data_IF_958434685530
#
_entry.id   IF_958434685530
#
_cell.length_a   1.000
_cell.length_b   1.000
_cell.length_c   1.000
_cell.angle_alpha   90.00
_cell.angle_beta   90.00
_cell.angle_gamma   90.00
#
_symmetry.space_group_name_H-M   'P 1'
#
loop_
_entity.id
_entity.type
_entity.pdbx_description
1 polymer ?
#
# COMPACT_ATOMS: atom_id res chain seq x y z
N UNK A 1 33.94 10.47 21.79
CA UNK A 1 32.90 10.32 22.92
C UNK A 1 31.48 10.01 22.13
N UNK A 2 31.42 9.11 21.26
CA UNK A 2 30.18 8.91 19.86
C UNK A 2 29.59 7.58 20.20
N UNK A 3 29.82 7.07 21.74
CA UNK A 3 28.88 5.77 21.96
C UNK A 3 28.25 5.87 22.57
N UNK A 4 27.46 6.80 23.34
CA UNK A 4 26.62 6.65 24.71
C UNK A 4 25.50 6.93 23.53
N UNK A 5 25.25 7.40 23.00
CA UNK A 5 23.85 6.85 21.81
C UNK A 5 23.33 6.07 21.53
N UNK A 6 24.70 4.47 21.65
CA UNK A 6 24.34 3.06 21.02
C UNK A 6 23.59 2.43 22.00
N UNK A 7 24.19 3.14 23.81
CA UNK A 7 23.90 2.51 24.87
C UNK A 7 22.63 2.75 25.58
N UNK A 8 22.28 4.09 25.29
CA UNK A 8 21.05 4.38 25.80
C UNK A 8 20.08 4.68 24.53
N UNK A 9 20.09 3.31 23.45
CA UNK A 9 18.65 3.45 22.21
C UNK A 9 18.06 2.91 22.68
N UNK A 10 16.42 3.60 22.53
CA UNK A 10 15.42 3.12 22.76
C UNK A 10 15.07 2.64 20.82
N UNK A 11 15.11 1.07 21.05
CA UNK A 11 14.54 0.50 20.05
C UNK A 11 13.31 0.90 19.79
N UNK A 12 12.22 1.05 20.46
CA UNK A 12 10.62 1.14 19.98
C UNK A 12 10.64 2.83 19.56
N UNK A 13 11.66 3.84 19.61
CA UNK A 13 11.97 4.97 18.88
C UNK A 13 12.46 5.19 17.44
N UNK A 14 11.56 5.42 16.63
CA UNK A 14 12.15 5.73 15.27
C UNK A 14 13.40 6.64 15.70
N UNK A 15 14.36 6.20 14.56
CA UNK A 15 15.74 6.53 14.37
C UNK A 15 16.94 6.04 13.42
N UNK A 16 18.02 6.74 13.23
CA UNK A 16 18.65 6.26 12.06
C UNK A 16 18.79 4.88 11.75
N UNK A 17 19.38 3.96 12.60
CA UNK A 17 19.32 2.78 11.76
C UNK A 17 18.16 2.00 11.37
N UNK A 18 16.95 2.80 12.00
CA UNK A 18 15.42 2.29 11.12
C UNK A 18 15.50 2.12 9.55
N UNK A 19 16.51 3.40 9.40
CA UNK A 19 16.35 4.48 7.63
C UNK A 19 17.23 3.27 7.08
N UNK A 20 18.34 2.76 8.18
CA UNK A 20 19.92 2.13 7.26
C UNK A 20 19.09 0.35 6.63
N UNK A 21 18.34 0.31 7.95
CA UNK A 21 17.60 -1.00 7.88
C UNK A 21 16.93 -1.41 6.53
N UNK A 22 15.95 -0.17 6.38
CA UNK A 22 15.15 0.31 5.26
C UNK A 22 15.83 0.18 3.64
N UNK A 23 16.95 0.96 3.62
CA UNK A 23 17.89 1.11 2.53
C UNK A 23 18.73 -0.29 2.44
N UNK A 24 18.93 -0.92 3.36
CA UNK A 24 19.55 -2.26 3.20
C UNK A 24 18.76 -3.06 2.34
N UNK A 25 17.23 -3.25 2.72
CA UNK A 25 16.42 -4.38 2.76
C UNK A 25 15.58 -3.82 1.35
N UNK A 26 15.63 -2.81 0.83
CA UNK A 26 15.53 -1.99 -0.08
C UNK A 26 16.31 -2.21 -1.63
N UNK A 27 17.30 -2.37 -1.21
CA UNK A 27 18.48 -3.25 -2.14
C UNK A 27 18.15 -4.37 -2.51
N UNK A 28 17.90 -4.68 -1.64
CA UNK A 28 16.99 -6.67 -2.03
C UNK A 28 16.28 -6.44 -3.30
N UNK A 29 15.63 -5.37 -3.01
CA UNK A 29 14.36 -5.58 -4.12
C UNK A 29 15.04 -4.52 -5.58
N UNK A 30 15.83 -3.69 -5.44
CA UNK A 30 16.22 -3.26 -6.13
C UNK A 30 17.81 -2.59 -6.84
N UNK A 31 18.56 -4.18 -7.02
CA UNK A 31 19.43 -4.81 -7.18
C UNK A 31 20.48 -3.48 -8.34
N UNK A 32 19.90 -3.17 -9.47
CA UNK A 32 20.42 -2.01 -10.21
C UNK A 32 20.33 -0.51 -9.61
N UNK A 33 19.70 -0.38 -8.66
CA UNK A 33 19.50 0.81 -8.00
C UNK A 33 18.60 2.27 -8.96
N UNK A 34 17.51 1.27 -9.60
CA UNK A 34 16.76 2.55 -10.14
C UNK A 34 16.11 3.04 -9.75
N UNK A 35 15.95 2.80 -8.20
CA UNK A 35 15.08 4.13 -7.34
C UNK A 35 13.47 4.03 -7.12
N UNK A 36 13.51 2.83 -8.22
CA UNK A 36 12.43 2.33 -7.80
C UNK A 36 11.74 1.09 -8.06
N UNK A 37 10.39 0.41 -7.11
CA UNK A 37 10.05 -1.11 -7.42
C UNK A 37 8.85 -1.43 -7.59
N UNK A 38 8.17 -2.19 -7.80
CA UNK A 38 6.57 -2.96 -7.22
C UNK A 38 5.78 -2.28 -6.21
N UNK A 39 4.52 -2.06 -6.15
CA UNK A 39 4.25 -1.71 -5.32
C UNK A 39 3.62 -2.72 -4.37
N UNK A 40 3.86 -4.24 -4.81
CA UNK A 40 3.52 -5.67 -4.12
C UNK A 40 4.54 -5.70 -3.73
N UNK A 41 6.16 -5.46 -3.95
CA UNK A 41 7.06 -5.67 -3.51
C UNK A 41 7.82 -4.82 -2.29
N UNK A 42 6.53 -3.66 -2.15
CA UNK A 42 6.99 -2.84 -0.74
C UNK A 42 6.09 -3.49 0.05
N UNK A 43 4.80 -4.53 0.10
CA UNK A 43 4.35 -4.94 0.74
C UNK A 43 4.95 -5.78 1.93
N UNK A 44 5.91 -6.68 0.96
CA UNK A 44 6.96 -8.13 1.43
C UNK A 44 8.17 -7.42 1.70
N UNK A 45 8.76 -6.01 1.39
CA UNK A 45 9.46 -5.35 2.01
C UNK A 45 9.03 -4.54 3.36
N UNK A 46 8.04 -3.90 3.44
CA UNK A 46 7.67 -3.59 5.21
C UNK A 46 7.25 -4.72 6.09
N UNK A 47 6.80 -5.63 5.63
CA UNK A 47 6.62 -7.25 6.44
C UNK A 47 7.92 -8.21 6.95
N UNK A 48 9.51 -7.63 5.84
CA UNK A 48 10.35 -7.90 6.41
C UNK A 48 10.89 -7.07 7.58
N UNK A 49 10.59 -5.55 7.63
CA UNK A 49 11.20 -4.48 8.41
C UNK A 49 10.38 -4.43 9.61
N UNK A 50 11.30 -4.76 11.11
CA UNK A 50 10.37 -4.39 12.28
C UNK A 50 9.88 -3.14 12.34
N UNK A 51 8.94 -3.49 13.13
CA UNK A 51 8.47 -1.86 13.93
C UNK A 51 9.31 -0.89 14.53
N UNK A 52 9.31 0.02 14.40
CA UNK A 52 8.39 1.11 14.44
C UNK A 52 8.42 1.96 12.95
N UNK A 53 8.96 1.25 12.33
CA UNK A 53 8.94 2.09 10.63
C UNK A 53 8.27 0.87 9.52
N UNK A 54 8.94 -0.76 9.65
CA UNK A 54 8.01 -1.79 8.96
C UNK A 54 6.91 -1.98 10.48
N UNK A 55 6.18 -3.06 9.29
CA UNK A 55 5.10 -4.08 9.96
C UNK A 55 5.35 -4.59 10.87
N UNK A 56 6.64 -5.54 10.12
CA UNK A 56 6.97 -7.23 11.24
C UNK A 56 6.49 -7.80 10.46
N UNK A 57 7.55 -9.37 10.43
CA UNK A 57 6.69 -10.71 10.09
C UNK A 57 5.36 -11.05 10.36
N UNK A 58 5.12 -10.88 11.55
CA UNK A 58 4.14 -11.96 12.12
C UNK A 58 2.91 -10.63 11.40
N UNK A 59 2.73 -9.63 10.95
CA UNK A 59 1.71 -8.90 10.13
C UNK A 59 0.99 -9.48 9.01
N UNK A 60 -0.30 -9.52 9.71
CA UNK A 60 -1.32 -10.02 8.65
C UNK A 60 -1.50 -9.29 7.25
N UNK A 61 -1.53 -9.82 6.46
CA UNK A 61 -1.70 -9.13 5.03
C UNK A 61 -2.64 -7.93 5.00
N UNK A 62 -3.90 -8.17 5.12
CA UNK A 62 -5.14 -7.62 5.38
C UNK A 62 -4.88 -6.42 6.19
N UNK A 63 -3.77 -6.52 7.23
CA UNK A 63 -3.27 -5.14 8.35
C UNK A 63 -2.72 -4.22 7.55
N UNK A 64 -1.54 -4.53 6.85
CA UNK A 64 -0.78 -4.31 6.15
C UNK A 64 -1.29 -3.53 4.97
N UNK A 65 -1.77 -4.25 4.01
CA UNK A 65 -2.83 -3.32 3.31
C UNK A 65 -3.39 -1.90 3.99
N UNK A 66 -4.35 -2.47 5.02
CA UNK A 66 -4.54 -1.38 5.84
C UNK A 66 -3.72 -0.14 6.22
N UNK A 67 -2.88 -0.55 6.49
CA UNK A 67 -1.51 0.92 6.54
C UNK A 67 -1.13 1.38 5.61
N UNK A 68 -1.20 0.60 4.46
CA UNK A 68 -0.86 1.40 3.00
C UNK A 68 -1.59 2.58 2.59
N UNK A 69 -3.31 2.08 2.91
CA UNK A 69 -3.88 2.81 2.69
C UNK A 69 -3.67 4.10 3.15
N UNK A 70 -3.07 4.28 4.54
CA UNK A 70 -2.95 5.50 5.22
C UNK A 70 -1.51 6.12 4.62
N UNK A 71 -0.74 5.63 3.60
CA UNK A 71 0.32 5.63 3.33
C UNK A 71 0.25 6.30 1.93
N UNK A 72 -0.27 7.83 1.48
CA UNK A 72 -0.45 8.36 0.83
C UNK A 72 0.54 8.61 -0.70
N UNK A 73 1.29 7.65 -1.14
CA UNK A 73 2.74 7.62 -1.94
C UNK A 73 1.97 7.37 -3.22
N UNK A 74 2.25 7.89 -4.36
CA UNK A 74 2.20 8.48 -5.54
C UNK A 74 2.67 6.76 -5.93
N UNK A 75 1.75 6.42 -7.26
CA UNK A 75 2.09 5.07 -7.79
C UNK A 75 1.74 5.45 -9.19
N UNK A 76 3.30 5.17 -9.80
CA UNK A 76 3.13 5.10 -11.70
C UNK A 76 2.46 4.50 -11.76
N UNK A 77 1.66 4.67 -13.71
CA UNK A 77 1.35 4.04 -14.32
C UNK A 77 1.76 2.47 -14.51
N UNK A 78 3.09 2.36 -14.26
CA UNK A 78 3.84 0.79 -14.49
C UNK A 78 3.27 0.21 -13.42
N UNK A 79 2.82 0.50 -12.45
CA UNK A 79 2.67 0.04 -10.58
C UNK A 79 3.95 -0.12 -9.75
N UNK A 80 5.03 1.07 -10.23
CA UNK A 80 5.83 0.78 -9.89
C UNK A 80 5.90 2.67 -8.64
N UNK A 81 6.54 2.03 -7.91
CA UNK A 81 6.58 3.61 -6.47
C UNK A 81 8.65 4.11 -6.07
N UNK A 82 8.48 5.05 -6.05
CA UNK A 82 9.78 6.06 -6.13
C UNK A 82 9.95 5.33 -4.24
N UNK A 83 11.47 5.27 -4.44
CA UNK A 83 11.84 5.21 -2.93
C UNK A 83 11.79 6.27 -2.10
N UNK A 84 12.33 7.06 -2.56
CA UNK A 84 12.00 8.72 -1.57
C UNK A 84 10.40 8.96 -1.30
N UNK A 85 9.92 8.17 -2.17
CA UNK A 85 8.40 8.72 -2.16
C UNK A 85 7.75 7.68 -1.01
N UNK A 86 8.16 6.55 -1.26
CA UNK A 86 8.12 5.18 -0.29
C UNK A 86 8.57 5.61 1.35
N UNK A 87 10.16 6.04 0.84
CA UNK A 87 10.89 6.30 2.07
C UNK A 87 10.02 7.59 3.31
N UNK A 88 9.82 8.60 2.61
CA UNK A 88 9.04 9.44 3.11
C UNK A 88 7.73 9.26 3.68
N UNK A 89 6.72 8.79 3.06
CA UNK A 89 5.28 8.26 3.45
C UNK A 89 6.13 7.39 4.59
N UNK A 90 6.46 6.29 4.57
CA UNK A 90 6.28 5.29 5.92
C UNK A 90 7.26 6.23 6.92
N UNK A 91 7.77 7.08 6.96
CA UNK A 91 8.34 8.16 7.77
C UNK A 91 7.29 9.07 8.58
N UNK A 92 6.58 9.58 7.48
CA UNK A 92 5.75 10.51 7.65
C UNK A 92 4.03 9.21 8.37
N UNK A 93 4.06 8.17 8.22
CA UNK A 93 2.87 7.56 8.86
C UNK A 93 3.45 7.12 10.48
N UNK A 94 4.74 6.38 10.47
CA UNK A 94 5.04 5.98 11.57
C UNK A 94 5.46 7.47 12.69
N UNK A 95 5.65 8.82 12.53
CA UNK A 95 5.52 9.44 13.14
C UNK A 95 4.30 10.24 13.14
N UNK A 96 3.37 10.28 12.41
CA UNK A 96 2.18 10.81 12.38
C UNK A 96 1.54 11.91 11.90
N UNK A 97 2.46 12.31 11.61
CA UNK A 97 2.96 13.99 11.20
C UNK A 97 2.41 14.27 9.90
N UNK A 98 0.92 15.30 9.85
CA UNK A 98 0.32 15.85 9.36
C UNK A 98 -0.62 14.68 8.58
N UNK A 99 -1.04 13.93 9.38
CA UNK A 99 -2.10 12.97 9.05
C UNK A 99 -2.92 12.99 9.20
N UNK A 100 -3.76 13.63 10.24
CA UNK A 100 -5.58 14.05 10.44
C UNK A 100 -5.87 15.00 9.60
N UNK A 101 -7.58 14.48 9.57
CA UNK A 101 -8.15 15.84 8.74
C UNK A 101 -8.27 15.41 6.91
N UNK A 102 -8.08 16.20 6.17
CA UNK A 102 -8.31 16.29 4.50
C UNK A 102 -6.74 16.14 4.25
N UNK A 103 -6.70 14.92 3.47
CA UNK A 103 -5.38 14.64 3.18
C UNK A 103 -4.53 15.80 2.52
N UNK A 104 -5.60 16.75 1.16
CA UNK A 104 -5.23 17.67 0.45
C UNK A 104 -4.44 19.00 0.89
N UNK A 105 -5.46 19.13 2.31
CA UNK A 105 -5.14 20.25 3.02
C UNK A 105 -3.61 19.70 3.94
N UNK A 106 -3.53 18.86 4.09
CA UNK A 106 -2.43 18.16 5.44
C UNK A 106 -1.33 18.00 4.30
N UNK A 107 -1.46 17.76 3.14
CA UNK A 107 -0.17 18.17 1.77
C UNK A 107 0.37 19.54 2.08
N UNK A 108 -0.40 20.38 1.82
CA UNK A 108 -0.44 21.66 1.31
C UNK A 108 0.22 22.44 2.35
N UNK A 109 0.09 22.25 3.88
CA UNK A 109 0.53 22.23 5.12
C UNK A 109 2.16 21.56 4.90
N UNK A 110 1.86 20.63 4.84
CA UNK A 110 3.41 19.41 4.63
C UNK A 110 4.19 20.57 3.81
N UNK A 111 3.66 20.92 2.64
CA UNK A 111 4.59 21.23 1.86
C UNK A 111 5.26 22.71 2.09
N UNK A 112 4.34 23.78 2.66
CA UNK A 112 4.96 24.49 3.03
C UNK A 112 5.93 24.71 4.89
N UNK A 113 5.62 24.04 5.58
CA UNK A 113 6.43 23.78 6.64
C UNK A 113 7.70 23.32 5.85
N UNK A 114 7.63 22.30 4.79
CA UNK A 114 9.04 22.14 4.62
C UNK A 114 9.72 23.16 2.87
N UNK A 115 9.17 24.04 3.15
CA UNK A 115 9.56 24.72 2.32
C UNK A 115 10.17 26.54 3.39
N UNK A 116 9.55 26.30 4.41
CA UNK A 116 10.00 26.76 5.41
C UNK A 116 11.56 26.60 5.92
N UNK A 117 11.05 25.36 6.64
CA UNK A 117 12.57 24.82 6.88
C UNK A 117 13.41 24.55 5.59
N UNK A 118 13.29 24.45 4.79
CA UNK A 118 14.19 23.91 3.49
C UNK A 118 14.02 24.81 2.12
N UNK A 119 14.11 26.06 2.05
CA UNK A 119 13.76 26.99 1.32
C UNK A 119 14.64 27.13 -0.38
N UNK A 120 15.79 26.02 -0.59
CA UNK A 120 15.96 25.48 -1.27
C UNK A 120 15.93 24.15 -1.85
N UNK A 121 14.97 23.30 -1.09
CA UNK A 121 14.49 22.32 -2.08
C UNK A 121 13.49 22.35 -3.41
N UNK A 122 14.15 21.46 -4.36
CA UNK A 122 13.76 21.55 -5.50
C UNK A 122 11.88 21.21 -5.69
N UNK A 123 10.98 22.20 -6.06
CA UNK A 123 10.11 21.85 -6.28
C UNK A 123 9.73 20.16 -6.67
N UNK A 124 10.51 19.88 -8.07
CA UNK A 124 10.13 18.34 -8.34
C UNK A 124 10.40 17.33 -7.40
N UNK A 125 11.14 17.16 -6.65
CA UNK A 125 11.82 16.50 -5.23
C UNK A 125 10.21 16.86 -4.43
N UNK A 126 9.87 17.82 -3.97
CA UNK A 126 8.17 17.86 -3.27
C UNK A 126 7.32 17.19 -4.27
N UNK A 127 7.17 17.09 -5.37
CA UNK A 127 5.82 16.53 -6.25
C UNK A 127 6.27 15.23 -6.06
N UNK A 128 7.48 14.62 -5.79
CA UNK A 128 7.36 13.38 -6.05
C UNK A 128 7.51 12.44 -4.38
N UNK A 129 7.37 13.62 -3.52
CA UNK A 129 7.35 13.24 -1.97
C UNK A 129 5.57 13.83 -1.62
N UNK A 130 5.89 14.63 -1.84
CA UNK A 130 4.03 14.87 -1.18
C UNK A 130 3.32 15.76 -2.49
N UNK A 131 2.33 14.77 -3.09
CA UNK A 131 1.69 15.42 -4.54
C UNK A 131 1.20 16.73 -4.21
N UNK A 132 1.07 17.58 -5.32
CA UNK A 132 0.05 19.28 -5.41
C UNK A 132 -1.62 18.60 -4.65
N UNK A 133 -2.10 19.36 -4.27
CA UNK A 133 -3.76 19.05 -4.04
C UNK A 133 -4.13 19.38 -5.52
N UNK A 134 -4.92 18.50 -6.04
CA UNK A 134 -5.95 18.97 -7.01
C UNK A 134 -5.66 17.81 -8.17
N UNK A 135 -4.50 17.52 -8.30
CA UNK A 135 -4.44 16.40 -9.68
C UNK A 135 -5.16 15.21 -9.03
N UNK A 136 -6.71 15.21 -10.03
CA UNK A 136 -7.99 14.28 -9.58
C UNK A 136 -7.18 12.84 -10.69
N UNK A 137 -6.22 12.69 -11.42
CA UNK A 137 -6.17 11.49 -12.08
C UNK A 137 -4.63 10.93 -11.56
N UNK A 138 -4.13 11.58 -10.01
CA UNK A 138 -3.00 10.41 -9.45
C UNK A 138 -3.68 9.58 -8.83
N UNK A 139 -3.31 8.02 -9.41
CA UNK A 139 -3.26 7.11 -8.44
C UNK A 139 -2.09 6.71 -7.84
N UNK A 140 -2.74 6.95 -5.95
CA UNK A 140 -1.94 6.82 -5.09
C UNK A 140 -2.03 4.83 -4.73
N UNK A 141 -0.76 4.35 -3.68
CA UNK A 141 -1.04 3.37 -3.57
C UNK A 141 -1.86 2.58 -2.16
N UNK A 142 -2.63 3.96 -1.71
CA UNK A 142 -3.00 3.80 -1.36
C UNK A 142 -4.70 3.70 -1.68
N UNK A 143 -5.37 4.31 -2.86
CA UNK A 143 -6.01 4.26 -3.70
C UNK A 143 -5.97 2.90 -4.25
N UNK A 144 -5.26 2.19 -4.66
CA UNK A 144 -5.36 0.91 -5.09
C UNK A 144 -6.00 0.31 -4.02
N UNK A 145 -4.93 0.14 -2.81
CA UNK A 145 -5.11 -1.33 -2.00
C UNK A 145 -6.38 -0.55 -1.09
N UNK A 146 -7.11 0.30 -1.21
CA UNK A 146 -8.69 0.57 -0.99
C UNK A 146 -9.86 -0.02 -1.55
N UNK A 147 -9.52 0.17 -2.85
CA UNK A 147 -10.07 -0.63 -3.89
C UNK A 147 -9.98 -2.59 -3.86
N UNK A 148 -8.63 -2.19 -3.83
CA UNK A 148 -8.57 -4.20 -3.72
C UNK A 148 -9.42 -4.34 -2.39
N UNK A 149 -9.08 -3.62 -0.72
CA UNK A 149 -9.49 -4.62 0.27
C UNK A 149 -11.33 -4.25 -0.08
N UNK A 150 -11.82 -3.22 -0.62
CA UNK A 150 -13.28 -3.46 -0.44
C UNK A 150 -13.64 -4.36 -1.52
N UNK A 151 -12.92 -4.46 -2.52
CA UNK A 151 -13.20 -5.73 -3.55
C UNK A 151 -12.87 -7.62 -2.60
N UNK A 152 -11.90 -7.24 -2.26
CA UNK A 152 -11.95 -8.60 -1.27
C UNK A 152 -13.29 -9.02 -0.32
N UNK A 153 -13.43 -7.66 0.44
CA UNK A 153 -14.85 -7.50 1.00
C UNK A 153 -16.36 -8.29 0.29
N UNK A 154 -16.09 -7.61 -0.67
CA UNK A 154 -17.34 -8.12 -1.47
C UNK A 154 -17.42 -9.44 -2.10
N UNK A 155 -16.70 -9.80 -1.92
CA UNK A 155 -15.94 -11.39 -2.43
C UNK A 155 -16.38 -11.96 -1.69
N UNK A 156 -15.95 -12.20 -0.49
CA UNK A 156 -16.46 -12.92 1.09
C UNK A 156 -17.76 -13.04 1.15
N UNK A 157 -18.43 -11.77 1.14
CA UNK A 157 -19.68 -11.49 1.53
C UNK A 157 -20.92 -12.41 0.20
N UNK A 158 -20.19 -12.51 -0.73
CA UNK A 158 -20.80 -13.37 -1.79
C UNK A 158 -20.85 -14.44 -2.08
N UNK A 159 -19.17 -15.15 -1.23
CA UNK A 159 -19.36 -16.35 -0.39
C UNK A 159 -20.46 -17.03 0.57
N UNK A 160 -20.80 -16.03 1.34
CA UNK A 160 -21.45 -16.16 2.59
C UNK A 160 -23.03 -16.20 2.13
N UNK A 161 -22.99 -15.39 1.27
CA UNK A 161 -24.64 -15.35 0.77
C UNK A 161 -25.07 -16.99 0.06
N UNK A 162 -24.04 -17.28 -1.14
CA UNK A 162 -24.03 -18.92 -1.49
C UNK A 162 -24.05 -20.16 -0.47
N UNK A 163 -23.71 -19.82 0.50
CA UNK A 163 -23.20 -20.29 1.43
C UNK A 163 -24.13 -20.96 2.13
N UNK A 164 -24.86 -19.70 2.66
CA UNK A 164 -26.24 -19.51 3.20
C UNK A 164 -27.70 -20.04 2.84
N UNK A 165 -27.46 -20.06 1.59
CA UNK A 165 -28.17 -20.18 0.69
C UNK A 165 -28.29 -21.66 -0.09
N UNK A 166 -27.17 -22.19 -0.30
CA UNK A 166 -26.49 -23.98 0.03
C UNK A 166 -27.39 -24.59 1.56
N UNK A 167 -27.05 -23.79 2.39
CA UNK A 167 -27.23 -24.29 3.54
C UNK A 167 -28.89 -24.53 3.97
N UNK A 168 -29.86 -23.90 3.52
CA UNK A 168 -31.42 -23.78 3.91
C UNK A 168 -31.74 -25.54 3.57
N UNK A 169 -32.42 -25.93 4.42
CA UNK A 169 -32.72 -27.62 4.71
C UNK A 169 -33.01 -27.71 3.60
N UNK A 170 -33.23 -29.59 3.23
CA UNK A 170 -33.41 -30.29 1.90
C UNK A 170 -35.58 -30.32 1.99
N UNK A 171 -35.84 -29.00 2.45
CA UNK A 171 -37.35 -29.25 2.09
C UNK A 171 -37.61 -29.09 0.24
N UNK A 172 -36.92 -27.92 0.10
CA UNK A 172 -37.06 -27.90 -1.48
C UNK A 172 -36.47 -29.29 -2.01
N UNK A 173 -35.59 -30.35 -1.89
CA UNK A 173 -35.61 -31.43 -2.76
C UNK A 173 -36.37 -32.58 -2.60
N UNK A 174 -37.31 -31.99 -1.46
CA UNK A 174 -38.58 -33.21 -1.35
C UNK A 174 -39.27 -33.05 -1.95
N UNK A 175 -39.64 -31.51 -2.41
CA UNK A 175 -40.31 -30.73 -3.31
C UNK A 175 -40.02 -31.60 -4.76
N UNK A 176 -39.14 -30.90 -4.90
CA UNK A 176 -38.59 -31.68 -6.30
C UNK A 176 -38.54 -33.01 -6.62
N UNK A 177 -38.13 -33.68 -5.06
CA UNK A 177 -38.27 -35.41 -5.57
C UNK A 177 -40.06 -35.85 -5.63
N UNK A 178 -40.68 -34.73 -5.29
CA UNK A 178 -42.36 -35.83 -5.18
C UNK A 178 -42.31 -34.93 -7.06
N UNK A 179 -42.18 -33.93 -7.44
CA UNK A 179 -42.23 -32.88 -8.81
C UNK A 179 -41.36 -34.14 -10.05
N UNK A 180 -40.70 -34.50 -9.42
CA UNK A 180 -39.62 -35.85 -10.40
C UNK A 180 -40.44 -36.76 -10.97
N UNK A 181 -40.99 -37.57 -9.76
CA UNK A 181 -42.14 -38.27 -9.79
C UNK A 181 -43.86 -38.19 -10.68
N UNK A 182 -43.70 -36.77 -10.92
CA UNK A 182 -45.33 -36.45 -11.69
C UNK A 182 -44.42 -36.18 -13.30
N UNK A 183 -43.01 -35.54 -13.41
CA UNK A 183 -41.71 -35.34 -14.48
C UNK A 183 -41.82 -36.58 -15.45
N UNK A 184 -41.71 -38.11 -14.71
CA UNK A 184 -41.84 -39.51 -15.65
C UNK A 184 -42.98 -39.67 -15.91
N UNK A 185 -43.89 -39.42 -16.31
CA UNK A 185 -45.34 -39.31 -16.61
C UNK A 185 -45.48 -38.04 -17.94
N UNK A 186 -44.64 -37.42 -18.54
CA UNK A 186 -44.45 -36.11 -19.43
C UNK A 186 -43.63 -36.45 -20.44
N UNK A 187 -43.57 -35.71 -21.69
CA UNK A 187 -42.82 -35.86 -22.91
C UNK A 187 -41.19 -35.41 -22.97
N UNK A 188 -40.13 -35.93 -23.22
CA UNK A 188 -39.33 -35.53 -23.32
C UNK A 188 -39.01 -34.11 -23.93
N UNK A 189 -38.42 -32.79 -23.51
CA UNK A 189 -37.35 -31.81 -23.70
C UNK A 189 -36.12 -31.91 -24.01
N UNK A 190 -35.42 -31.49 -24.80
CA UNK A 190 -34.41 -31.65 -25.48
C UNK A 190 -33.47 -30.63 -25.29
N UNK A 191 -32.20 -30.17 -25.15
CA UNK A 191 -31.18 -29.63 -24.48
C UNK A 191 -30.42 -29.12 -25.12
N UNK A 192 -29.96 -27.80 -25.72
CA UNK A 192 -28.95 -27.04 -26.24
C UNK A 192 -27.68 -26.19 -25.17
N UNK A 193 -26.13 -26.57 -26.09
CA UNK A 193 -25.26 -26.45 -25.29
C UNK A 193 -24.90 -24.83 -25.02
N UNK A 194 -23.35 -24.83 -23.81
CA UNK A 194 -22.97 -23.84 -23.35
C UNK A 194 -21.63 -23.79 -23.44
N UNK A 195 -20.98 -22.58 -24.25
CA UNK A 195 -20.02 -22.36 -24.41
C UNK A 195 -18.98 -21.70 -23.75
N UNK A 196 -17.49 -21.45 -23.36
CA UNK A 196 -16.94 -21.24 -22.40
C UNK A 196 -15.54 -19.96 -22.97
N UNK A 197 -15.23 -19.07 -22.61
CA UNK A 197 -13.93 -18.12 -22.94
C UNK A 197 -13.20 -17.69 -22.03
N UNK A 198 -11.51 -17.84 -22.19
CA UNK A 198 -10.47 -17.83 -21.15
C UNK A 198 -9.93 -15.33 -21.27
N UNK A 199 -8.91 -15.64 -20.49
CA UNK A 199 -7.70 -15.10 -20.15
C UNK A 199 -6.92 -14.37 -21.28
N UNK A 200 -6.36 -13.35 -21.10
CA UNK A 200 -4.93 -12.45 -21.71
C UNK A 200 -4.29 -11.02 -21.23
N UNK A 201 -3.33 -11.26 -21.25
CA UNK A 201 -2.16 -10.42 -20.57
C UNK A 201 -1.42 -9.38 -22.24
N UNK A 202 -1.12 -8.12 -21.61
CA UNK A 202 0.40 -8.03 -21.53
C UNK A 202 1.55 -6.57 -21.04
N UNK A 203 2.33 -6.39 -21.62
CA UNK A 203 3.31 -5.81 -20.39
C UNK A 203 3.94 -4.63 -20.79
N UNK A 204 4.77 -3.25 -20.48
CA UNK A 204 5.64 -2.29 -21.49
C UNK A 204 6.35 -2.21 -19.68
N UNK A 205 7.83 -1.68 -20.18
CA UNK A 205 9.33 -1.26 -19.26
C UNK A 205 9.15 0.06 -19.39
N UNK A 206 9.98 0.65 -18.21
CA UNK A 206 11.21 1.82 -18.87
C UNK A 206 12.40 1.87 -17.51
N UNK A 207 13.43 2.13 -18.13
CA UNK A 207 14.62 2.49 -17.74
C UNK A 207 15.13 3.42 -16.50
N UNK A 208 16.03 3.32 -16.05
CA UNK A 208 17.02 3.58 -14.32
C UNK A 208 17.41 5.19 -14.66
N UNK A 209 16.95 6.05 -13.42
CA UNK A 209 17.37 7.25 -12.98
C UNK A 209 18.16 7.12 -12.00
N UNK A 210 19.82 6.89 -11.60
CA UNK A 210 20.64 7.24 -10.42
C UNK A 210 20.99 9.02 -10.46
N UNK A 211 21.49 8.72 -8.90
CA UNK A 211 21.46 10.36 -8.06
C UNK A 211 20.63 10.80 -7.96
N UNK A 212 20.05 10.68 -6.75
CA UNK A 212 19.20 11.70 -5.83
C UNK A 212 19.15 11.41 -4.34
N UNK A 213 20.06 9.57 -3.82
CA UNK A 213 20.17 9.44 -2.83
C UNK A 213 20.68 10.26 -1.55
N UNK A 214 21.36 11.08 -1.93
CA UNK A 214 22.24 11.84 -0.59
C UNK A 214 21.25 12.87 -0.12
N UNK A 215 20.35 13.93 -0.78
CA UNK A 215 19.77 14.80 -0.66
C UNK A 215 18.73 14.62 0.64
N UNK A 216 17.96 13.58 0.36
CA UNK A 216 16.88 13.06 0.74
C UNK A 216 16.92 12.45 2.25
N UNK A 217 18.38 11.49 2.38
CA UNK A 217 18.87 11.60 3.61
C UNK A 217 19.16 12.95 4.54
N UNK A 218 19.92 13.73 3.94
CA UNK A 218 19.83 15.48 4.51
C UNK A 218 18.14 15.80 5.38
N UNK A 219 17.48 15.60 4.11
CA UNK A 219 15.70 15.93 4.02
C UNK A 219 15.09 15.81 5.32
N UNK A 220 15.24 14.30 5.39
CA UNK A 220 14.70 13.26 6.39
C UNK A 220 14.95 13.79 7.53
N UNK A 221 16.25 13.21 7.80
CA UNK A 221 17.20 13.24 9.17
C UNK A 221 17.20 14.92 9.85
N UNK A 222 16.89 15.72 8.91
CA UNK A 222 16.61 17.15 9.28
C UNK A 222 15.06 17.78 9.54
N UNK A 223 14.00 17.03 8.53
CA UNK A 223 12.58 16.82 9.21
C UNK A 223 12.35 16.61 10.20
N UNK A 224 12.93 15.21 10.99
CA UNK A 224 13.48 14.70 11.81
C UNK A 224 13.94 15.49 13.20
N UNK A 225 14.84 15.95 13.03
CA UNK A 225 15.01 17.42 14.11
C UNK A 225 14.29 18.19 14.23
N UNK A 226 14.30 19.00 13.19
CA UNK A 226 13.37 20.11 12.75
C UNK A 226 11.56 19.75 13.59
N UNK A 227 10.88 18.85 13.03
CA UNK A 227 9.58 18.23 13.15
C UNK A 227 9.51 17.97 14.94
N UNK A 228 10.58 17.26 15.36
CA UNK A 228 10.64 16.95 16.80
C UNK A 228 10.81 18.30 17.59
N UNK A 229 11.90 19.02 16.66
CA UNK A 229 11.99 20.06 18.37
C UNK A 229 10.51 21.12 17.98
N UNK A 230 9.59 21.31 16.75
CA UNK A 230 8.22 21.65 16.93
C UNK A 230 7.27 21.10 18.00
N UNK A 231 7.46 19.82 18.52
CA UNK A 231 6.73 18.64 19.16
C UNK A 231 6.76 19.23 20.29
N UNK A 232 7.92 19.81 20.65
CA UNK A 232 8.10 19.68 22.15
C UNK A 232 7.74 21.25 22.61
#
# INVERSE_FOLDING_TARGET
>A
MDNFDYLTRDWSILGPHHLDEFVRLWSEYDPDAKGRIKHLDVVTLLRKISPPLGFGKLCPHRVACKRLVSMNMPLNSDGTVLFNATLFAVVRTSLKIKTEGNIDDANAELRNTIKQIWKRTSNKLLDQVVPPPGIDDEVTVGKFYATYLIQDYFRRFKKRKNYDRNSEPASHMTLLAGLRILHKKGPKLKRKISGTLHESASSINPEPTHRVGVFIWCLLVLLFLSVFLQAL
#
